data_IF_672166014494
#
_entry.id   IF_672166014494
#
_cell.length_a   1.000
_cell.length_b   1.000
_cell.length_c   1.000
_cell.angle_alpha   90.00
_cell.angle_beta   90.00
_cell.angle_gamma   90.00
#
_symmetry.space_group_name_H-M   'P 1'
#
loop_
_entity.id
_entity.type
_entity.pdbx_description
1 polymer ?
#
# COMPACT_ATOMS: atom_id res chain seq x y z
N UNK A 1 22.77 2.14 42.50
CA UNK A 1 22.72 1.85 41.11
C UNK A 1 22.67 0.65 40.91
N UNK A 2 22.23 0.23 39.93
CA UNK A 2 21.65 -1.66 39.81
C UNK A 2 21.96 -1.34 38.10
N UNK A 3 23.00 -2.59 37.39
CA UNK A 3 23.32 -2.60 36.12
C UNK A 3 22.32 -2.79 35.34
N UNK A 4 22.02 -2.15 34.12
CA UNK A 4 21.38 -2.14 33.00
C UNK A 4 21.40 -3.82 32.16
N UNK A 5 20.82 -4.42 32.09
CA UNK A 5 20.59 -5.63 31.52
C UNK A 5 20.46 -5.50 30.01
N UNK A 6 21.88 -5.36 29.18
CA UNK A 6 22.06 -5.48 27.85
C UNK A 6 21.41 -6.91 27.51
N UNK A 7 20.13 -6.75 27.65
CA UNK A 7 19.67 -7.87 26.72
C UNK A 7 19.77 -7.43 25.18
N UNK A 8 20.90 -8.28 24.48
CA UNK A 8 20.93 -8.59 23.32
C UNK A 8 19.41 -9.57 22.54
N UNK A 9 18.81 -8.23 21.87
CA UNK A 9 17.81 -8.92 20.99
C UNK A 9 19.03 -9.46 19.97
N UNK A 10 19.21 -10.41 20.21
CA UNK A 10 19.53 -11.46 19.27
C UNK A 10 18.19 -11.57 18.02
N UNK A 11 18.33 -10.78 16.91
CA UNK A 11 17.59 -10.72 16.06
C UNK A 11 18.37 -11.78 14.64
N UNK A 12 18.01 -13.23 15.70
CA UNK A 12 18.30 -14.22 14.57
C UNK A 12 17.93 -14.01 12.99
N UNK A 13 18.65 -13.23 11.99
CA UNK A 13 18.12 -13.19 10.61
C UNK A 13 18.17 -14.88 10.13
N UNK A 14 16.70 -15.07 10.67
CA UNK A 14 16.41 -16.23 10.15
C UNK A 14 16.35 -16.04 7.98
N UNK A 15 17.07 -16.47 7.10
CA UNK A 15 16.49 -16.19 6.00
C UNK A 15 15.39 -16.37 5.91
N UNK A 16 13.92 -15.45 5.17
CA UNK A 16 12.89 -16.42 4.87
C UNK A 16 13.02 -17.72 4.25
N UNK A 17 12.27 -18.71 4.70
CA UNK A 17 12.31 -19.80 3.63
C UNK A 17 11.35 -18.96 2.32
N UNK A 18 11.37 -20.09 1.37
CA UNK A 18 10.64 -19.79 -0.05
C UNK A 18 9.16 -19.85 0.23
N UNK A 19 8.87 -21.05 1.32
CA UNK A 19 8.02 -21.27 2.55
C UNK A 19 6.80 -20.54 2.77
N UNK A 20 7.66 -19.77 3.34
CA UNK A 20 7.24 -18.09 4.42
C UNK A 20 7.00 -17.30 3.40
N UNK A 21 7.59 -16.65 2.26
CA UNK A 21 7.32 -16.00 1.15
C UNK A 21 5.87 -16.49 0.30
N UNK A 22 5.73 -17.26 0.29
CA UNK A 22 4.67 -18.21 -0.42
C UNK A 22 3.35 -18.13 0.63
N UNK A 23 3.73 -18.37 1.60
CA UNK A 23 2.82 -17.89 2.90
C UNK A 23 1.86 -16.45 2.96
N UNK A 24 2.81 -15.78 3.05
CA UNK A 24 2.94 -14.31 3.42
C UNK A 24 2.06 -13.80 1.79
N UNK A 25 2.03 -14.21 0.85
CA UNK A 25 1.58 -13.80 -0.46
C UNK A 25 0.24 -14.75 0.08
N UNK A 26 -0.23 -15.67 0.25
CA UNK A 26 -1.36 -16.58 -0.02
C UNK A 26 -1.91 -15.93 1.06
N UNK A 27 -1.50 -15.51 2.29
CA UNK A 27 -2.32 -14.57 3.05
C UNK A 27 -2.67 -13.36 2.90
N UNK A 28 -2.00 -12.58 1.93
CA UNK A 28 -2.38 -11.17 1.04
C UNK A 28 -3.69 -11.64 0.38
N UNK A 29 -3.48 -12.57 -0.56
CA UNK A 29 -4.32 -13.11 -1.52
C UNK A 29 -5.51 -13.88 -1.00
N UNK A 30 -5.90 -14.24 -0.05
CA UNK A 30 -6.52 -14.99 0.65
C UNK A 30 -7.45 -13.25 1.74
N UNK A 31 -7.05 -12.69 1.99
CA UNK A 31 -7.34 -10.98 1.66
C UNK A 31 -7.84 -10.23 0.48
N UNK A 32 -7.60 -10.31 -0.27
CA UNK A 32 -7.72 -9.63 -1.80
C UNK A 32 -9.12 -10.50 -1.86
N UNK A 33 -9.17 -12.41 -2.01
CA UNK A 33 -10.76 -12.83 -2.74
C UNK A 33 -11.62 -12.47 -1.91
N UNK A 34 -11.51 -12.09 -0.73
CA UNK A 34 -12.72 -12.45 0.03
C UNK A 34 -13.68 -11.29 -0.07
N UNK A 35 -13.49 -10.01 -0.36
CA UNK A 35 -14.61 -9.05 -0.40
C UNK A 35 -14.40 -8.60 -1.96
N UNK A 36 -13.51 -8.93 -2.90
CA UNK A 36 -13.63 -8.19 -4.25
C UNK A 36 -14.28 -9.45 -5.39
N UNK A 37 -13.86 -10.15 -4.83
CA UNK A 37 -14.06 -11.82 -5.38
C UNK A 37 -15.47 -11.91 -5.37
N UNK A 38 -16.61 -11.82 -4.62
CA UNK A 38 -17.82 -12.03 -4.19
C UNK A 38 -18.39 -11.40 -5.14
N UNK A 39 -18.01 -9.77 -5.48
CA UNK A 39 -18.91 -8.54 -6.30
C UNK A 39 -18.30 -8.90 -7.65
N UNK A 40 -17.53 -9.36 -8.00
CA UNK A 40 -17.27 -9.98 -9.44
C UNK A 40 -17.82 -10.53 -10.50
N UNK A 41 -18.25 -11.92 -10.04
CA UNK A 41 -18.82 -12.74 -10.50
C UNK A 41 -20.58 -12.35 -10.89
N UNK A 42 -20.84 -11.86 -9.89
CA UNK A 42 -22.13 -11.10 -10.36
C UNK A 42 -22.35 -10.03 -11.26
N UNK A 43 -21.35 -9.15 -10.99
CA UNK A 43 -21.05 -8.00 -12.33
C UNK A 43 -20.84 -8.48 -13.97
N UNK A 44 -19.86 -9.40 -13.62
CA UNK A 44 -19.88 -10.28 -14.91
C UNK A 44 -20.67 -10.86 -15.22
N UNK A 45 -21.64 -11.60 -15.04
CA UNK A 45 -22.96 -12.14 -15.26
C UNK A 45 -24.08 -10.86 -15.58
N UNK A 46 -24.10 -9.74 -14.75
CA UNK A 46 -24.62 -8.79 -15.13
C UNK A 46 -24.31 -7.68 -16.48
N UNK A 47 -23.42 -7.99 -17.01
CA UNK A 47 -22.05 -6.70 -17.72
C UNK A 47 -21.84 -7.81 -19.03
N UNK A 48 -21.66 -9.21 -19.19
CA UNK A 48 -21.08 -10.15 -19.70
C UNK A 48 -19.88 -10.01 -20.01
N UNK A 49 -19.55 -11.59 -20.02
CA UNK A 49 -18.22 -11.60 -20.03
C UNK A 49 -17.34 -10.70 -20.79
N UNK A 50 -17.28 -10.62 -22.15
CA UNK A 50 -16.51 -9.40 -23.51
C UNK A 50 -16.72 -8.19 -22.91
N UNK A 51 -17.67 -7.69 -22.03
CA UNK A 51 -17.64 -6.68 -21.47
C UNK A 51 -16.50 -6.17 -20.68
N UNK A 52 -16.87 -7.30 -19.63
CA UNK A 52 -15.91 -7.43 -18.28
C UNK A 52 -14.81 -7.63 -18.57
N UNK A 53 -14.73 -8.58 -19.63
CA UNK A 53 -12.78 -8.68 -19.80
C UNK A 53 -11.91 -7.42 -20.61
N UNK A 54 -12.79 -6.78 -21.06
CA UNK A 54 -12.71 -5.13 -21.72
C UNK A 54 -12.29 -4.46 -20.73
N UNK A 55 -13.29 -4.34 -19.71
CA UNK A 55 -13.41 -3.27 -18.81
C UNK A 55 -11.96 -3.47 -17.79
N UNK A 56 -11.70 -5.05 -17.24
CA UNK A 56 -10.96 -5.70 -16.29
C UNK A 56 -9.72 -5.08 -17.54
N UNK A 57 -8.96 -4.92 -18.68
CA UNK A 57 -8.04 -4.50 -19.60
C UNK A 57 -7.64 -3.36 -19.20
N UNK A 58 -9.06 -2.36 -19.37
CA UNK A 58 -8.99 -0.72 -19.32
C UNK A 58 -8.50 -0.21 -17.85
N UNK A 59 -9.31 -1.24 -16.60
CA UNK A 59 -8.90 -0.80 -15.32
C UNK A 59 -7.04 -0.81 -15.18
N UNK A 60 -6.91 -1.97 -15.62
CA UNK A 60 -5.41 -2.12 -15.75
C UNK A 60 -4.38 -1.61 -15.86
N UNK A 61 -4.90 -0.95 -17.38
CA UNK A 61 -3.72 -0.12 -17.63
C UNK A 61 -4.21 1.61 -17.46
N UNK A 62 -5.04 1.73 -16.98
CA UNK A 62 -5.10 3.14 -15.82
C UNK A 62 -4.57 2.84 -14.77
N UNK A 63 -4.84 1.63 -14.54
CA UNK A 63 -4.08 1.60 -12.83
C UNK A 63 -2.31 1.40 -12.88
N UNK A 64 -2.41 0.95 -14.24
CA UNK A 64 -0.63 0.51 -14.45
C UNK A 64 0.15 2.61 -14.89
N UNK A 65 -0.98 3.07 -15.37
CA UNK A 65 -0.61 4.32 -15.59
C UNK A 65 -0.58 5.23 -14.30
N UNK A 66 -1.37 5.11 -13.41
CA UNK A 66 -1.82 5.47 -12.25
C UNK A 66 -0.13 5.49 -11.39
N UNK A 67 -0.06 4.34 -11.32
CA UNK A 67 1.03 3.55 -10.21
C UNK A 67 2.23 4.45 -11.03
N UNK A 68 2.76 4.52 -12.05
CA UNK A 68 3.96 5.12 -13.18
C UNK A 68 3.74 6.66 -12.23
N UNK A 69 3.00 7.37 -12.70
CA UNK A 69 2.60 8.71 -12.54
C UNK A 69 3.37 9.01 -10.62
N UNK A 70 2.43 8.03 -9.40
CA UNK A 70 2.78 8.12 -8.24
C UNK A 70 4.41 7.87 -8.10
N UNK A 71 4.71 6.81 -8.76
CA UNK A 71 6.75 6.44 -8.50
C UNK A 71 7.80 7.54 -8.87
N UNK A 72 6.97 8.61 -10.36
CA UNK A 72 8.18 9.66 -10.57
C UNK A 72 7.31 10.61 -9.54
N UNK A 73 6.40 11.17 -9.47
CA UNK A 73 5.99 11.94 -7.88
C UNK A 73 7.12 11.76 -6.57
N UNK A 74 7.09 10.62 -6.33
CA UNK A 74 8.32 10.07 -5.18
C UNK A 74 9.27 10.07 -5.69
N UNK A 75 9.79 10.07 -6.86
CA UNK A 75 11.40 9.95 -7.08
C UNK A 75 11.57 11.46 -7.27
N UNK A 76 10.82 12.20 -7.77
CA UNK A 76 10.77 13.83 -8.04
C UNK A 76 10.52 14.36 -6.21
N UNK A 77 10.15 13.99 -5.44
CA UNK A 77 9.64 14.45 -3.88
C UNK A 77 11.10 14.16 -3.42
N UNK A 78 11.57 13.00 -3.17
CA UNK A 78 12.94 12.35 -3.13
C UNK A 78 13.99 13.25 -2.89
N UNK A 79 13.91 13.51 -4.29
CA UNK A 79 15.56 14.48 -5.23
C UNK A 79 15.49 15.44 -4.67
N UNK A 80 14.11 16.49 -4.32
CA UNK A 80 13.80 17.78 -3.93
C UNK A 80 14.57 17.41 -2.03
N UNK A 81 14.00 16.94 -1.75
CA UNK A 81 14.34 16.52 -0.44
C UNK A 81 15.64 16.23 0.14
N UNK A 82 16.60 15.43 -0.89
CA UNK A 82 17.84 14.94 -0.77
C UNK A 82 18.67 16.36 -1.12
N UNK A 83 18.53 17.26 -2.18
CA UNK A 83 19.21 18.21 -2.23
C UNK A 83 18.98 19.58 -0.97
N UNK A 84 17.82 19.59 0.02
CA UNK A 84 17.67 20.36 0.72
C UNK A 84 18.64 20.03 1.94
N UNK A 85 18.76 18.75 2.07
CA UNK A 85 19.66 18.14 2.99
C UNK A 85 21.34 18.69 2.90
N UNK A 86 21.29 19.46 3.46
CA UNK A 86 22.87 20.01 3.85
C UNK A 86 23.94 18.66 3.89
N UNK A 87 23.75 17.77 4.46
CA UNK A 87 24.81 16.11 4.61
C UNK A 87 24.80 15.80 3.23
N UNK A 88 23.44 16.20 2.56
CA UNK A 88 24.32 15.70 1.06
C UNK A 88 25.62 16.38 0.34
N UNK A 89 25.93 17.64 0.21
CA UNK A 89 26.45 18.46 -0.65
C UNK A 89 28.02 18.15 0.50
N UNK A 90 28.19 17.51 1.47
CA UNK A 90 29.67 16.93 1.88
C UNK A 90 30.19 15.70 1.03
N UNK A 91 29.16 15.13 0.69
CA UNK A 91 28.67 13.91 0.50
C UNK A 91 29.40 13.09 -0.88
N UNK A 92 29.59 14.46 -1.51
CA UNK A 92 29.98 14.30 -3.17
C UNK A 92 31.06 13.46 -3.95
N UNK A 93 32.02 12.96 -2.94
CA UNK A 93 33.25 12.43 -3.15
C UNK A 93 33.02 10.66 -3.14
N UNK A 94 33.69 10.33 -4.31
CA UNK A 94 33.27 8.53 -4.75
C UNK A 94 32.93 7.26 -3.92
N UNK A 95 34.08 7.59 -2.53
CA UNK A 95 33.65 6.73 -1.55
C UNK A 95 32.08 6.11 -0.67
N UNK A 96 31.44 7.92 -1.44
CA UNK A 96 30.22 8.07 -0.57
C UNK A 96 28.92 7.51 -1.08
N UNK A 97 28.65 6.96 -2.15
CA UNK A 97 27.98 6.59 -2.60
C UNK A 97 26.51 5.59 -2.14
N UNK A 98 27.96 4.31 -1.30
CA UNK A 98 27.28 3.21 -0.51
C UNK A 98 25.96 4.47 0.96
N UNK A 99 26.55 5.29 1.23
CA UNK A 99 25.62 6.23 2.49
C UNK A 99 24.66 7.04 1.55
N UNK A 100 25.28 7.56 0.53
CA UNK A 100 23.88 8.19 -0.13
C UNK A 100 22.33 7.28 -0.68
N UNK A 101 23.08 6.18 -1.00
CA UNK A 101 21.74 5.22 -1.67
C UNK A 101 21.34 4.90 0.05
N UNK A 102 22.05 4.79 1.32
CA UNK A 102 20.97 4.35 2.21
C UNK A 102 20.08 5.83 2.74
N UNK A 103 20.51 6.96 2.53
CA UNK A 103 19.60 8.11 2.67
C UNK A 103 19.18 8.11 2.14
N UNK A 104 18.99 8.09 0.66
CA UNK A 104 17.57 7.89 -0.48
C UNK A 104 16.46 6.81 -0.47
N UNK A 105 17.27 5.44 0.14
CA UNK A 105 16.34 4.41 0.83
C UNK A 105 15.68 4.74 1.90
N UNK A 106 16.60 5.49 2.92
CA UNK A 106 15.26 5.79 4.77
C UNK A 106 14.51 6.88 4.07
N UNK A 107 14.81 8.04 3.41
CA UNK A 107 13.76 9.09 2.64
C UNK A 107 12.86 8.39 2.07
N UNK A 108 13.05 7.52 1.18
CA UNK A 108 11.95 6.47 0.64
C UNK A 108 11.18 5.85 1.37
N UNK A 109 11.54 5.29 2.46
CA UNK A 109 10.85 4.59 3.37
C UNK A 109 10.01 5.16 4.35
N UNK A 110 10.14 6.45 4.52
CA UNK A 110 9.53 6.91 5.82
C UNK A 110 8.33 8.03 4.60
N UNK A 111 8.56 8.21 3.53
CA UNK A 111 7.45 9.45 2.58
C UNK A 111 6.42 8.25 2.35
N UNK A 112 5.44 8.65 2.83
CA UNK A 112 3.81 9.07 2.82
C UNK A 112 3.69 9.46 1.59
N UNK A 113 2.19 8.30 0.73
CA UNK A 113 1.41 8.80 -0.41
C UNK A 113 1.10 10.58 0.22
N UNK A 114 0.46 10.95 1.62
CA UNK A 114 0.32 12.22 1.82
C UNK A 114 1.18 12.96 1.80
N UNK A 115 2.49 13.04 1.89
CA UNK A 115 3.51 13.55 1.63
C UNK A 115 3.84 13.99 0.20
N UNK A 116 3.85 12.88 -0.50
CA UNK A 116 3.57 12.60 -2.51
C UNK A 116 2.67 14.01 -2.71
N UNK A 117 1.54 13.75 -2.14
CA UNK A 117 0.31 14.60 -2.50
C UNK A 117 0.69 16.17 -2.17
N UNK A 118 1.15 16.28 -0.64
CA UNK A 118 1.86 17.67 -0.28
C UNK A 118 2.26 18.11 -1.03
N UNK A 119 3.72 17.86 -1.80
CA UNK A 119 4.66 18.23 -2.45
C UNK A 119 4.29 18.19 -4.41
N UNK A 120 3.22 17.63 -4.89
CA UNK A 120 2.78 17.28 -5.86
C UNK A 120 1.67 18.45 -6.23
N UNK A 121 0.49 18.93 -5.60
CA UNK A 121 -0.39 19.57 -5.86
C UNK A 121 -0.47 20.53 -4.13
N UNK A 122 0.52 20.62 -3.30
CA UNK A 122 0.20 21.49 -2.44
C UNK A 122 -0.30 20.82 -1.39
N UNK A 123 -0.57 21.76 0.16
CA UNK A 123 -1.26 21.80 1.35
C UNK A 123 -2.45 20.64 0.92
N UNK A 124 -3.64 20.97 0.08
CA UNK A 124 -4.45 20.54 -0.32
C UNK A 124 -4.55 19.45 -1.32
N UNK A 125 -3.25 18.86 -1.60
CA UNK A 125 -3.29 17.53 -2.07
C UNK A 125 -3.10 16.27 -0.96
N UNK A 126 -2.42 17.02 0.17
CA UNK A 126 -2.40 15.56 0.87
C UNK A 126 -3.86 15.66 1.87
N UNK A 127 -4.09 17.01 1.74
CA UNK A 127 -6.19 16.49 2.33
C UNK A 127 -6.67 15.74 1.49
N UNK A 128 -6.57 15.99 0.21
CA UNK A 128 -7.02 15.40 -0.66
C UNK A 128 -7.07 13.27 -0.74
N UNK A 129 -5.49 13.32 -0.93
CA UNK A 129 -5.41 11.78 -0.58
C UNK A 129 -5.35 11.84 0.81
N UNK A 130 -5.47 12.09 1.61
CA UNK A 130 -5.76 11.35 3.28
C UNK A 130 -7.34 10.86 3.26
N UNK A 131 -8.19 12.26 3.01
CA UNK A 131 -9.61 11.87 2.60
C UNK A 131 -9.94 11.17 1.59
N UNK A 132 -9.22 10.74 0.82
CA UNK A 132 -9.78 9.61 -0.41
C UNK A 132 -9.16 8.21 0.26
N UNK A 133 -8.11 7.95 1.22
CA UNK A 133 -7.97 6.64 1.73
C UNK A 133 -8.87 6.30 2.80
N UNK A 134 -9.36 7.68 3.57
CA UNK A 134 -10.46 7.26 4.62
C UNK A 134 -11.76 6.72 3.77
N UNK A 135 -12.07 7.31 2.63
CA UNK A 135 -13.54 7.19 1.89
C UNK A 135 -12.97 5.49 1.31
N UNK A 136 -11.99 5.17 1.44
CA UNK A 136 -11.64 3.77 0.62
C UNK A 136 -11.72 2.83 1.86
N UNK A 137 -11.15 3.34 3.38
CA UNK A 137 -11.13 2.53 4.07
C UNK A 137 -13.05 2.21 4.78
N UNK A 138 -13.29 3.13 4.82
CA UNK A 138 -14.46 3.28 5.29
C UNK A 138 -15.78 2.50 4.26
N UNK A 139 -15.83 2.52 2.88
CA UNK A 139 -16.36 1.84 1.78
C UNK A 139 -15.89 0.10 2.18
N UNK A 140 -14.77 -0.23 2.35
CA UNK A 140 -14.63 -1.48 2.73
C UNK A 140 -15.35 -1.82 4.33
N UNK A 141 -15.16 -1.41 5.29
CA UNK A 141 -16.10 -1.24 6.28
C UNK A 141 -17.51 -1.29 6.17
N UNK A 142 -17.83 -0.84 5.28
CA UNK A 142 -19.25 -0.75 4.89
C UNK A 142 -19.73 -1.70 3.98
N UNK A 143 -19.20 -2.52 3.08
CA UNK A 143 -18.98 -3.74 2.59
C UNK A 143 -18.96 -4.97 3.37
N UNK A 144 -18.01 -5.22 4.59
CA UNK A 144 -18.10 -5.89 5.25
C UNK A 144 -19.33 -6.00 6.27
N UNK A 145 -19.65 -5.04 6.82
CA UNK A 145 -20.95 -4.82 7.68
C UNK A 145 -22.35 -5.51 6.65
N UNK A 146 -22.41 -5.09 5.48
CA UNK A 146 -23.89 -5.25 4.75
C UNK A 146 -23.47 -7.11 4.76
N UNK A 147 -22.73 -7.53 4.58
CA UNK A 147 -22.13 -9.06 3.91
C UNK A 147 -22.42 -10.02 5.94
N UNK A 148 -21.90 -9.12 6.77
CA UNK A 148 -22.26 -9.81 8.22
C UNK A 148 -24.09 -9.49 8.50
N UNK A 149 -24.38 -8.46 7.49
CA UNK A 149 -25.80 -8.72 7.81
C UNK A 149 -27.02 -9.41 7.29
N UNK A 150 -26.46 -9.59 6.14
CA UNK A 150 -27.32 -10.39 5.55
C UNK A 150 -26.77 -12.21 6.19
N UNK A 151 -25.75 -12.40 7.12
CA UNK A 151 -25.01 -13.75 7.24
C UNK A 151 -26.07 -13.79 8.45
N UNK A 152 -26.33 -13.07 9.35
CA UNK A 152 -27.03 -12.71 10.48
C UNK A 152 -28.46 -12.82 10.27
N UNK A 153 -28.97 -12.11 9.71
CA UNK A 153 -30.57 -12.09 8.80
C UNK A 153 -30.66 -13.71 8.62
N UNK A 154 -29.79 -14.32 7.43
CA UNK A 154 -29.87 -15.68 7.27
C UNK A 154 -30.35 -16.40 7.88
N UNK A 155 -29.32 -16.73 9.38
CA UNK A 155 -29.12 -17.39 10.56
C UNK A 155 -30.62 -17.33 11.42
N UNK A 156 -30.76 -16.26 11.54
CA UNK A 156 -32.57 -15.79 11.92
C UNK A 156 -33.73 -16.19 11.06
N UNK A 157 -34.00 -16.57 10.06
CA UNK A 157 -35.00 -17.12 8.88
C UNK A 157 -34.88 -18.42 9.40
N UNK A 158 -34.14 -19.64 9.63
CA UNK A 158 -34.11 -20.87 9.48
C UNK A 158 -34.18 -21.51 10.64
N UNK A 159 -34.75 -20.36 11.47
CA UNK A 159 -35.07 -21.02 13.15
C UNK A 159 -36.39 -20.35 13.72
N UNK A 160 -37.10 -20.26 12.68
CA UNK A 160 -38.70 -19.53 12.62
C UNK A 160 -38.80 -20.78 11.41
#
# INVERSE_FOLDING_TARGET
MRPVSSRTSQAVLVRPSNWQQFTDFANVLKAFIGTSYLSLPFAFYQSGIVLGAVGLVIIATITDHCCQLIIKCKNAAVDMILHSSPKYQELQTEACYEEMAKIKETIEKEMTLGDIGKIAVGPWGSRLVNTALIITQTGFCIAYFIFMGNTHSGNVSYHL
#
